data_IF_227880284012
#
_entry.id   IF_227880284012
#
_cell.length_a   1.000
_cell.length_b   1.000
_cell.length_c   1.000
_cell.angle_alpha   90.00
_cell.angle_beta   90.00
_cell.angle_gamma   90.00
#
_symmetry.space_group_name_H-M   'P 1'
#
loop_
_entity.id
_entity.type
_entity.pdbx_description
1 polymer ?
#
# COMPACT_ATOMS: atom_id res chain seq x y z
N UNK A 1 -6.10 24.18 -13.44
CA UNK A 1 -6.40 22.94 -12.32
C UNK A 1 -5.56 22.21 -13.66
N UNK A 2 -4.60 21.82 -12.72
CA UNK A 2 -3.83 20.50 -13.05
C UNK A 2 -4.96 18.85 -13.44
N UNK A 3 -3.80 18.50 -14.47
CA UNK A 3 -4.71 16.91 -15.22
C UNK A 3 -5.48 16.25 -13.97
N UNK A 4 -4.83 15.94 -12.96
CA UNK A 4 -5.27 15.38 -11.62
C UNK A 4 -6.13 16.02 -11.15
N UNK A 5 -6.46 17.22 -11.09
CA UNK A 5 -7.65 17.62 -10.49
C UNK A 5 -8.86 17.81 -10.69
N UNK A 6 -8.79 18.10 -12.54
CA UNK A 6 -9.73 17.56 -13.41
C UNK A 6 -10.39 16.36 -13.37
N UNK A 7 -9.37 15.53 -13.66
CA UNK A 7 -10.02 14.13 -13.40
C UNK A 7 -10.74 13.54 -11.94
N UNK A 8 -10.13 14.25 -10.83
CA UNK A 8 -10.62 13.95 -9.73
C UNK A 8 -12.12 14.69 -9.04
N UNK A 9 -12.38 15.81 -9.30
CA UNK A 9 -13.72 16.48 -10.22
C UNK A 9 -14.89 15.59 -10.84
N UNK A 10 -14.10 15.12 -12.22
CA UNK A 10 -15.12 14.09 -12.80
C UNK A 10 -15.67 12.99 -12.06
N UNK A 11 -14.37 12.37 -11.67
CA UNK A 11 -15.02 11.21 -10.81
C UNK A 11 -15.92 11.55 -9.89
N UNK A 12 -15.52 12.75 -9.02
CA UNK A 12 -16.20 12.76 -7.79
C UNK A 12 -17.93 12.72 -8.05
N UNK A 13 -17.92 13.82 -9.40
CA UNK A 13 -19.01 14.28 -9.91
C UNK A 13 -19.65 12.93 -10.33
N UNK A 14 -19.30 12.03 -10.76
CA UNK A 14 -19.66 11.02 -11.10
C UNK A 14 -20.16 9.87 -10.01
N UNK A 15 -19.35 9.82 -9.24
CA UNK A 15 -19.80 9.00 -8.16
C UNK A 15 -21.23 9.81 -7.11
N UNK A 16 -21.12 10.65 -7.18
CA UNK A 16 -22.34 11.63 -6.43
C UNK A 16 -23.54 11.73 -7.19
N UNK A 17 -23.80 11.22 -8.68
CA UNK A 17 -24.83 11.46 -8.93
C UNK A 17 -25.81 10.13 -9.04
N UNK A 18 -27.42 10.52 -8.37
CA UNK A 18 -28.33 10.29 -8.01
C UNK A 18 -28.35 8.52 -8.01
N UNK A 19 -27.95 8.24 -9.12
CA UNK A 19 -27.84 6.80 -9.64
C UNK A 19 -26.99 6.16 -9.49
N UNK A 20 -25.84 6.51 -8.66
CA UNK A 20 -24.61 6.07 -8.30
C UNK A 20 -25.00 5.18 -7.20
N UNK A 21 -24.50 3.40 -7.06
CA UNK A 21 -24.41 2.65 -6.46
C UNK A 21 -23.27 1.66 -7.00
N UNK A 22 -22.32 1.69 -5.19
CA UNK A 22 -21.48 0.77 -5.98
C UNK A 22 -21.82 -0.91 -6.28
N UNK A 23 -23.04 -1.03 -5.56
CA UNK A 23 -23.69 -2.78 -5.97
C UNK A 23 -23.89 -2.73 -7.12
N UNK A 24 -23.99 -1.78 -8.01
CA UNK A 24 -24.02 -2.09 -9.62
C UNK A 24 -22.37 -2.46 -10.19
N UNK A 25 -22.44 -3.26 -11.18
CA UNK A 25 -21.47 -3.93 -11.75
C UNK A 25 -21.01 -2.41 -12.52
N UNK A 26 -21.88 -2.23 -13.26
CA UNK A 26 -21.89 -0.57 -14.12
C UNK A 26 -20.71 0.31 -13.97
N UNK A 27 -21.52 0.68 -12.64
CA UNK A 27 -21.23 1.39 -12.06
C UNK A 27 -19.46 1.57 -11.20
N UNK A 28 -19.40 0.42 -10.96
CA UNK A 28 -17.90 -0.05 -10.05
C UNK A 28 -17.27 -0.13 -11.02
N UNK A 29 -17.11 -0.54 -12.86
CA UNK A 29 -16.67 -0.39 -13.88
C UNK A 29 -16.19 0.59 -14.36
N UNK A 30 -17.19 1.49 -14.60
CA UNK A 30 -16.95 3.06 -14.94
C UNK A 30 -16.16 3.74 -14.16
N UNK A 31 -16.73 3.34 -12.70
CA UNK A 31 -15.34 3.83 -11.46
C UNK A 31 -13.82 3.49 -11.59
N UNK A 32 -14.11 1.86 -12.29
CA UNK A 32 -12.49 1.44 -11.78
C UNK A 32 -11.73 2.20 -12.95
N UNK A 33 -12.62 2.41 -14.47
CA UNK A 33 -11.98 2.58 -15.50
C UNK A 33 -11.68 4.29 -15.46
N UNK A 34 -12.35 5.12 -14.78
CA UNK A 34 -11.83 6.65 -14.15
C UNK A 34 -10.45 6.22 -13.44
N UNK A 35 -10.39 5.71 -12.75
CA UNK A 35 -9.39 5.87 -11.83
C UNK A 35 -7.77 4.66 -12.10
N UNK A 36 -8.07 3.48 -13.10
CA UNK A 36 -6.79 2.75 -13.88
C UNK A 36 -6.54 3.51 -14.82
N UNK A 37 -7.31 3.62 -15.89
CA UNK A 37 -6.85 4.27 -17.43
C UNK A 37 -5.91 5.22 -16.96
N UNK A 38 -6.21 6.43 -16.31
CA UNK A 38 -4.91 7.64 -15.76
C UNK A 38 -3.86 7.09 -15.30
N UNK A 39 -4.13 6.15 -14.28
CA UNK A 39 -2.90 5.19 -13.66
C UNK A 39 -2.32 4.61 -14.74
N UNK A 40 -3.17 3.75 -15.84
CA UNK A 40 -2.24 2.78 -16.88
C UNK A 40 -1.19 4.28 -17.48
N UNK A 41 -1.68 5.51 -18.25
CA UNK A 41 -1.22 6.24 -19.16
C UNK A 41 -0.16 7.02 -18.21
N UNK A 42 -0.15 6.94 -16.79
CA UNK A 42 0.88 7.83 -15.91
C UNK A 42 2.00 6.31 -15.88
N UNK A 43 1.86 5.38 -15.87
CA UNK A 43 2.93 4.30 -15.95
C UNK A 43 3.75 4.14 -17.12
N UNK A 44 2.78 4.15 -18.17
CA UNK A 44 3.79 4.72 -19.70
C UNK A 44 4.44 5.67 -19.95
N UNK A 45 4.22 6.65 -19.26
CA UNK A 45 5.34 7.80 -19.10
C UNK A 45 6.33 7.04 -18.29
N UNK A 46 6.29 6.35 -17.67
CA UNK A 46 7.70 6.04 -16.54
C UNK A 46 7.51 6.64 -15.13
N UNK A 47 6.47 7.70 -14.91
CA UNK A 47 6.21 7.98 -13.83
C UNK A 47 5.57 6.94 -12.98
N UNK A 48 6.44 6.17 -12.45
CA UNK A 48 5.22 5.78 -11.15
C UNK A 48 5.53 6.06 -9.97
N UNK A 49 6.04 7.39 -9.32
CA UNK A 49 5.57 8.27 -8.17
C UNK A 49 3.83 8.57 -8.31
N UNK A 50 3.65 9.53 -9.45
CA UNK A 50 2.51 9.99 -9.89
C UNK A 50 1.46 8.48 -9.79
N UNK A 51 1.79 7.80 -10.38
CA UNK A 51 1.06 6.03 -10.79
C UNK A 51 0.56 6.12 -9.11
N UNK A 52 1.58 5.70 -8.44
CA UNK A 52 1.22 4.98 -6.91
C UNK A 52 0.14 6.13 -5.97
N UNK A 53 0.11 7.34 -6.36
CA UNK A 53 -0.71 8.80 -5.94
C UNK A 53 -1.99 7.97 -6.17
N UNK A 54 -2.16 7.08 -7.28
CA UNK A 54 -3.99 7.43 -7.18
C UNK A 54 -4.10 5.65 -7.02
N UNK A 55 -2.96 5.00 -5.75
CA UNK A 55 -4.01 4.17 -4.71
C UNK A 55 -4.16 4.65 -4.03
N UNK A 56 -4.00 5.53 -3.53
CA UNK A 56 -4.34 5.92 -2.62
C UNK A 56 -6.16 6.61 -2.49
N UNK A 57 -6.76 6.65 -3.53
CA UNK A 57 -8.24 6.70 -3.60
C UNK A 57 -9.00 5.12 -4.08
N UNK A 58 -8.29 4.13 -3.47
CA UNK A 58 -9.00 2.47 -2.99
C UNK A 58 -9.51 2.95 -1.26
N UNK A 59 -8.72 3.66 -0.42
CA UNK A 59 -9.46 4.39 0.75
C UNK A 59 -10.39 5.28 0.53
N UNK A 60 -11.14 6.10 0.22
CA UNK A 60 -11.66 6.70 -0.48
C UNK A 60 -13.29 5.47 -1.12
N UNK A 61 -12.86 4.90 -1.94
CA UNK A 61 -13.61 3.73 -2.74
C UNK A 61 -14.06 2.99 -1.11
N UNK A 62 -13.17 2.60 -0.51
CA UNK A 62 -13.33 1.96 0.79
C UNK A 62 -14.64 2.61 1.52
N UNK A 63 -14.54 3.67 1.73
CA UNK A 63 -15.38 4.41 2.84
C UNK A 63 -16.52 4.51 1.95
N UNK A 64 -16.97 4.66 0.75
CA UNK A 64 -18.17 4.52 -0.23
C UNK A 64 -18.84 3.43 -0.66
N UNK A 65 -17.96 2.38 -0.37
CA UNK A 65 -19.06 1.02 0.14
C UNK A 65 -18.71 0.06 -0.67
N UNK A 66 -16.82 0.28 -1.12
CA UNK A 66 -16.26 -0.60 -1.81
C UNK A 66 -16.07 -2.35 -0.53
N UNK A 67 -16.45 -3.39 -1.86
CA UNK A 67 -16.36 -4.42 -0.26
C UNK A 67 -14.76 -4.56 -0.15
N UNK A 68 -14.98 -4.84 1.83
CA UNK A 68 -13.73 -4.88 2.27
C UNK A 68 -12.86 -5.82 2.09
N UNK A 69 -12.97 -6.57 0.58
CA UNK A 69 -12.35 -8.08 0.48
C UNK A 69 -11.30 -7.14 -0.77
N UNK A 70 -11.63 -6.53 -1.59
CA UNK A 70 -10.61 -5.64 -2.42
C UNK A 70 -9.91 -5.13 -1.96
N UNK A 71 -10.16 -4.33 -0.32
CA UNK A 71 -8.73 -3.29 -0.08
C UNK A 71 -8.12 -4.51 1.01
N UNK A 72 -8.80 -5.37 1.23
CA UNK A 72 -7.78 -6.62 1.81
C UNK A 72 -6.61 -7.29 0.82
N UNK A 73 -7.27 -7.69 0.17
CA UNK A 73 -6.70 -8.40 -1.51
C UNK A 73 -5.43 -7.04 -1.83
N UNK A 74 -6.25 -5.77 -1.78
CA UNK A 74 -4.61 -5.13 -2.16
C UNK A 74 -3.22 -5.04 -0.89
N UNK A 75 -3.65 -5.36 0.48
CA UNK A 75 -2.89 -5.39 0.97
C UNK A 75 -2.24 -6.60 1.26
N UNK A 76 -2.96 -7.44 0.75
CA UNK A 76 -2.31 -9.09 0.65
C UNK A 76 -1.18 -9.37 -0.03
N UNK A 77 -1.55 -8.61 -1.77
CA UNK A 77 -0.77 -8.57 -2.61
C UNK A 77 0.67 -7.73 -2.23
N UNK A 78 1.30 -6.39 -1.34
CA UNK A 78 1.83 -5.76 -0.86
C UNK A 78 2.49 -6.43 0.11
N UNK A 79 1.83 -7.83 0.61
CA UNK A 79 2.64 -8.33 1.41
C UNK A 79 3.36 -9.61 1.09
N UNK A 80 2.61 -10.45 0.10
CA UNK A 80 3.26 -11.26 -0.82
C UNK A 80 4.14 -10.56 -1.63
N UNK A 81 4.40 -9.47 -2.17
CA UNK A 81 5.23 -9.04 -3.28
C UNK A 81 6.78 -8.66 -1.84
N UNK A 82 6.29 -8.19 -1.14
CA UNK A 82 7.33 -7.99 0.16
C UNK A 82 8.00 -9.04 0.56
N UNK A 83 7.17 -10.02 1.32
CA UNK A 83 8.00 -11.40 1.92
C UNK A 83 8.49 -12.33 0.92
N UNK A 84 7.73 -12.37 -0.18
CA UNK A 84 8.49 -12.99 -1.71
C UNK A 84 9.38 -12.74 -2.03
N UNK A 85 9.94 -11.30 -2.23
CA UNK A 85 11.10 -11.04 -2.68
C UNK A 85 12.54 -11.28 -1.45
N UNK A 86 12.20 -10.61 -0.35
CA UNK A 86 12.73 -9.99 0.88
C UNK A 86 13.82 -11.79 1.09
N UNK A 87 12.90 -12.55 1.54
CA UNK A 87 13.35 -14.12 1.89
C UNK A 87 13.43 -15.44 0.83
N UNK A 88 13.52 -14.82 -0.63
CA UNK A 88 13.59 -15.76 -1.95
C UNK A 88 14.77 -16.27 -1.76
N UNK A 89 15.99 -15.85 -1.40
CA UNK A 89 16.87 -15.88 -1.21
C UNK A 89 17.34 -16.90 -0.13
N UNK A 90 16.31 -17.13 1.17
CA UNK A 90 16.82 -17.47 2.69
C UNK A 90 15.81 -18.90 2.31
N UNK A 91 16.64 -19.86 2.91
CA UNK A 91 16.62 -21.53 3.22
C UNK A 91 15.78 -21.62 4.56
N UNK A 92 14.99 -22.50 4.56
CA UNK A 92 14.06 -23.26 6.26
C UNK A 92 15.40 -24.11 6.30
N UNK A 93 15.96 -23.63 7.14
CA UNK A 93 17.12 -25.39 8.03
C UNK A 93 17.77 -25.81 6.93
N UNK A 94 18.26 -26.69 6.87
CA UNK A 94 18.34 -27.52 6.12
C UNK A 94 17.77 -28.27 5.15
N UNK A 95 16.94 -27.73 4.33
CA UNK A 95 15.58 -28.10 3.50
C UNK A 95 15.86 -27.15 2.29
N UNK A 96 15.76 -27.78 1.07
CA UNK A 96 15.69 -27.20 -0.19
C UNK A 96 14.67 -25.97 -0.15
N UNK A 97 14.14 -25.38 0.90
CA UNK A 97 12.38 -24.73 0.29
C UNK A 97 12.96 -23.37 0.74
N UNK A 98 12.59 -22.48 -0.16
CA UNK A 98 12.68 -20.98 0.01
C UNK A 98 11.79 -20.47 0.92
N UNK A 99 12.01 -19.61 1.89
CA UNK A 99 11.45 -19.06 3.08
C UNK A 99 10.28 -18.25 2.44
N UNK A 100 10.55 -17.36 1.55
CA UNK A 100 9.51 -16.52 0.73
C UNK A 100 8.56 -17.06 0.22
N UNK A 101 8.58 -18.29 -0.85
CA UNK A 101 7.61 -18.97 -1.33
C UNK A 101 6.86 -19.59 -0.36
N UNK A 102 7.63 -20.26 1.03
CA UNK A 102 6.91 -20.88 1.73
C UNK A 102 5.98 -20.05 2.43
N UNK A 103 6.28 -18.96 3.40
CA UNK A 103 5.83 -17.71 3.88
C UNK A 103 4.24 -17.21 3.00
N UNK A 104 4.56 -17.19 1.60
CA UNK A 104 3.64 -16.71 1.18
C UNK A 104 2.22 -17.67 0.96
N UNK A 105 2.64 -18.84 0.58
CA UNK A 105 1.64 -19.98 0.39
C UNK A 105 1.03 -20.19 1.95
N UNK A 106 1.47 -20.79 2.86
CA UNK A 106 1.21 -20.58 4.25
C UNK A 106 0.50 -19.30 4.76
N UNK A 107 0.40 -18.00 4.19
CA UNK A 107 -0.47 -16.97 5.01
C UNK A 107 -1.55 -16.80 3.84
N UNK A 108 -1.54 -17.32 2.59
CA UNK A 108 -2.64 -17.57 1.35
C UNK A 108 -3.49 -18.77 1.94
N UNK A 109 -3.76 -20.20 2.55
CA UNK A 109 -4.28 -20.78 3.33
C UNK A 109 -4.63 -20.41 4.75
N UNK A 110 -3.94 -19.42 5.63
CA UNK A 110 -3.90 -19.11 6.80
C UNK A 110 -5.55 -18.38 6.97
N UNK A 111 -5.45 -17.17 5.93
CA UNK A 111 -6.27 -15.98 5.18
C UNK A 111 -7.53 -16.91 4.34
N UNK A 112 -7.30 -17.82 3.45
CA UNK A 112 -8.69 -18.45 3.36
C UNK A 112 -9.47 -19.33 4.33
N UNK A 113 -8.59 -20.03 5.24
CA UNK A 113 -9.35 -20.57 6.53
C UNK A 113 -9.88 -18.93 7.22
N UNK A 114 -9.26 -18.04 7.29
CA UNK A 114 -9.75 -16.91 8.31
C UNK A 114 -10.90 -16.31 7.30
N UNK A 115 -10.91 -16.31 6.26
CA UNK A 115 -11.96 -15.41 5.23
C UNK A 115 -13.18 -16.46 5.78
N UNK A 116 -13.09 -18.09 5.55
CA UNK A 116 -14.34 -18.94 5.72
C UNK A 116 -14.91 -18.37 7.34
N UNK A 117 -14.20 -18.28 7.98
CA UNK A 117 -14.47 -17.81 9.41
C UNK A 117 -15.62 -16.46 9.50
N UNK A 118 -14.83 -15.17 8.62
CA UNK A 118 -15.26 -13.49 9.08
C UNK A 118 -16.27 -14.12 8.18
N UNK A 119 -16.56 -14.84 6.89
CA UNK A 119 -17.58 -14.44 5.93
C UNK A 119 -18.89 -15.52 6.39
N UNK A 120 -18.83 -16.86 6.86
CA UNK A 120 -19.75 -17.94 7.02
C UNK A 120 -19.67 -18.33 8.43
N UNK A 121 -19.01 -17.59 9.53
CA UNK A 121 -19.30 -18.32 11.01
C UNK A 121 -18.83 -19.39 11.33
N UNK A 122 -18.63 -20.40 10.60
CA UNK A 122 -18.61 -21.64 10.76
C UNK A 122 -16.99 -22.34 11.45
N UNK A 123 -16.94 -22.93 12.27
CA UNK A 123 -15.98 -23.39 12.90
C UNK A 123 -15.23 -24.43 12.14
N UNK A 124 -16.09 -25.41 11.55
CA UNK A 124 -15.74 -26.87 11.19
C UNK A 124 -14.57 -26.66 9.89
N UNK A 125 -15.13 -26.23 8.27
CA UNK A 125 -14.45 -25.91 7.55
C UNK A 125 -13.18 -25.12 8.19
N UNK A 126 -13.27 -24.13 8.74
CA UNK A 126 -12.07 -23.36 9.22
C UNK A 126 -11.06 -24.02 10.03
N UNK A 127 -11.55 -24.79 11.03
CA UNK A 127 -10.71 -25.69 11.44
C UNK A 127 -9.38 -26.69 10.72
N UNK A 128 -10.91 -27.21 9.84
CA UNK A 128 -10.34 -28.52 8.55
C UNK A 128 -9.40 -27.61 7.19
N UNK A 129 -9.28 -26.19 7.33
CA UNK A 129 -8.40 -26.10 6.55
C UNK A 129 -7.12 -25.29 7.05
N UNK A 130 -7.25 -24.44 8.13
CA UNK A 130 -6.09 -24.17 9.22
C UNK A 130 -5.59 -25.18 10.15
N UNK A 131 -6.23 -26.17 10.38
CA UNK A 131 -5.71 -27.20 11.17
C UNK A 131 -5.34 -28.07 10.68
N UNK A 132 -6.29 -28.38 9.69
CA UNK A 132 -5.59 -29.46 8.76
C UNK A 132 -4.53 -29.30 7.59
N UNK A 133 -4.03 -27.91 7.00
CA UNK A 133 -2.88 -27.46 6.33
C UNK A 133 -1.74 -27.32 7.56
N UNK A 134 -1.79 -26.56 8.95
CA UNK A 134 -0.81 -26.39 9.73
C UNK A 134 -0.88 -28.10 10.11
N UNK A 135 -1.26 -28.94 10.67
CA UNK A 135 -1.06 -30.65 11.15
C UNK A 135 0.03 -30.95 10.11
N UNK A 136 -0.90 -30.99 8.61
CA UNK A 136 0.19 -31.79 7.29
C UNK A 136 1.23 -31.04 7.26
N UNK A 137 1.30 -29.48 7.21
CA UNK A 137 2.72 -28.94 7.03
C UNK A 137 3.67 -29.36 8.22
N UNK A 138 3.46 -29.36 9.26
CA UNK A 138 4.16 -29.73 10.40
C UNK A 138 4.93 -31.48 10.02
N UNK A 139 3.98 -32.26 9.92
CA UNK A 139 4.35 -33.83 9.58
C UNK A 139 5.62 -33.35 8.48
N UNK A 140 5.25 -33.38 7.44
CA UNK A 140 5.61 -32.32 6.11
C UNK A 140 7.72 -32.02 6.69
N UNK A 141 7.34 -31.29 7.62
CA UNK A 141 8.43 -30.46 7.66
C UNK A 141 9.42 -31.41 8.75
N UNK A 142 9.06 -32.04 9.85
CA UNK A 142 9.52 -32.79 10.06
C UNK A 142 10.27 -34.16 9.48
N UNK A 143 9.45 -34.76 8.58
CA UNK A 143 10.04 -35.82 7.38
C UNK A 143 11.30 -35.09 6.94
N UNK A 144 11.20 -33.97 6.37
CA UNK A 144 12.39 -33.34 5.49
C UNK A 144 13.41 -32.75 6.72
N UNK A 145 13.00 -33.04 7.90
CA UNK A 145 14.32 -32.34 8.37
C UNK A 145 15.27 -33.56 9.14
N UNK A 146 14.19 -34.64 9.67
CA UNK A 146 14.52 -35.86 10.30
C UNK A 146 15.39 -37.09 9.50
N UNK A 147 14.51 -37.23 8.41
CA UNK A 147 14.21 -38.58 7.44
C UNK A 147 14.68 -37.95 5.98
N UNK A 148 14.35 -37.36 5.09
CA UNK A 148 14.79 -36.74 3.91
C UNK A 148 14.42 -35.61 3.27
N UNK A 149 15.74 -34.52 3.26
CA UNK A 149 14.84 -33.40 2.63
C UNK A 149 14.74 -32.93 1.50
N UNK A 150 13.58 -32.26 1.56
CA UNK A 150 12.50 -32.67 0.15
C UNK A 150 11.69 -30.94 0.43
N UNK A 151 11.58 -30.51 -0.89
CA UNK A 151 11.02 -29.03 -1.03
C UNK A 151 9.36 -28.83 -0.13
N UNK A 152 9.14 -28.82 0.93
CA UNK A 152 8.10 -28.37 1.38
C UNK A 152 6.96 -27.42 0.51
N UNK A 153 7.31 -26.56 -0.21
CA UNK A 153 6.55 -25.80 -1.60
C UNK A 153 5.86 -27.35 -2.30
N UNK A 154 6.28 -28.03 -2.53
CA UNK A 154 5.17 -29.18 -3.02
C UNK A 154 4.31 -29.77 -2.32
N UNK A 155 4.62 -29.94 -1.30
CA UNK A 155 3.47 -29.88 -0.24
C UNK A 155 1.83 -29.24 -0.18
N UNK A 156 2.55 -27.79 0.25
CA UNK A 156 1.75 -26.83 0.00
C UNK A 156 1.14 -26.82 -1.02
N UNK A 157 1.31 -26.91 -2.59
CA UNK A 157 0.84 -26.63 -3.53
C UNK A 157 0.03 -27.99 -3.59
N UNK A 158 0.19 -29.11 -3.32
CA UNK A 158 -0.87 -30.31 -2.47
C UNK A 158 -2.26 -29.55 -2.23
N UNK A 159 -1.83 -29.01 -0.29
CA UNK A 159 -2.60 -28.49 0.13
C UNK A 159 -3.47 -27.29 -0.61
N UNK A 160 -2.71 -26.62 -1.29
CA UNK A 160 -4.11 -25.24 -1.75
C UNK A 160 -4.50 -26.04 -2.99
N UNK A 161 -4.24 -27.32 -3.42
CA UNK A 161 -4.87 -27.50 -4.85
C UNK A 161 -5.96 -28.05 -3.74
N UNK A 162 -6.24 -28.88 -2.57
CA UNK A 162 -7.10 -29.74 -1.94
C UNK A 162 -7.90 -28.64 -1.33
N UNK A 163 -7.37 -27.56 -0.79
CA UNK A 163 -7.99 -26.74 0.17
C UNK A 163 -9.33 -25.65 -1.27
N UNK A 164 -8.37 -25.74 -2.46
CA UNK A 164 -9.51 -25.21 -3.34
C UNK A 164 -10.35 -25.75 -3.63
N UNK A 165 -10.28 -27.12 -3.78
CA UNK A 165 -10.91 -28.24 -4.42
C UNK A 165 -12.12 -28.37 -2.78
N UNK A 166 -11.89 -28.19 -1.80
CA UNK A 166 -13.19 -28.42 -0.72
C UNK A 166 -13.45 -27.39 -1.15
N UNK A 167 -13.29 -26.45 -1.11
CA UNK A 167 -14.01 -24.58 -1.07
C UNK A 167 -14.58 -24.61 -2.25
N UNK A 168 -14.65 -25.61 -3.25
CA UNK A 168 -15.62 -25.62 -4.71
C UNK A 168 -16.88 -26.32 -4.09
N UNK A 169 -16.07 -27.59 -3.56
CA UNK A 169 -17.08 -28.39 -3.29
C UNK A 169 -17.96 -28.34 -2.30
N UNK A 170 -17.85 -27.47 -1.02
CA UNK A 170 -18.86 -26.86 0.07
C UNK A 170 -19.67 -25.55 -1.16
N UNK A 171 -18.84 -25.23 -2.40
CA UNK A 171 -19.61 -23.95 -2.87
C UNK A 171 -20.94 -24.62 -3.38
N UNK A 172 -20.38 -25.64 -3.88
CA UNK A 172 -21.66 -26.93 -4.99
C UNK A 172 -23.21 -27.40 -3.92
N UNK A 173 -21.99 -27.94 -2.97
CA UNK A 173 -22.96 -28.64 -1.67
C UNK A 173 -24.19 -27.55 -0.98
N UNK A 174 -23.40 -26.65 -0.05
CA UNK A 174 -24.15 -25.47 0.46
C UNK A 174 -24.97 -24.55 -0.62
N UNK A 175 -24.62 -24.24 -2.30
CA UNK A 175 -24.95 -23.21 -2.95
C UNK A 175 -24.44 -22.07 -2.30
N UNK A 176 -23.63 -21.74 -1.97
CA UNK A 176 -23.21 -20.23 -1.56
C UNK A 176 -21.63 -19.73 -2.27
N UNK A 177 -22.05 -19.14 -3.16
CA UNK A 177 -20.66 -18.08 -3.74
C UNK A 177 -19.67 -17.82 -3.46
N UNK A 178 -19.92 -17.43 -1.94
CA UNK A 178 -18.82 -17.02 -1.04
C UNK A 178 -17.61 -18.03 -1.01
N UNK A 179 -17.99 -19.07 -0.76
CA UNK A 179 -17.13 -20.30 -0.75
C UNK A 179 -15.92 -20.40 -2.27
N UNK A 180 -16.86 -19.88 -3.20
CA UNK A 180 -15.89 -20.15 -4.67
C UNK A 180 -15.19 -18.58 -4.69
N UNK A 181 -15.67 -17.90 -4.01
CA UNK A 181 -14.77 -16.59 -3.92
C UNK A 181 -13.71 -16.52 -3.18
N UNK A 182 -14.06 -17.21 -1.92
CA UNK A 182 -12.37 -17.66 -1.29
C UNK A 182 -11.79 -18.36 -2.35
N UNK A 183 -12.00 -19.35 -2.79
CA UNK A 183 -11.27 -20.11 -3.68
C UNK A 183 -10.53 -19.54 -4.60
N UNK A 184 -11.27 -18.55 -5.49
CA UNK A 184 -11.12 -17.60 -6.56
C UNK A 184 -10.17 -16.92 -5.80
N UNK A 185 -10.19 -16.21 -5.00
CA UNK A 185 -9.19 -15.58 -3.95
C UNK A 185 -7.85 -16.05 -3.89
N UNK A 186 -7.91 -17.51 -3.28
CA UNK A 186 -6.22 -18.62 -2.95
C UNK A 186 -6.07 -18.80 -4.37
N UNK A 187 -6.64 -18.66 -5.37
CA UNK A 187 -5.91 -19.27 -6.47
C UNK A 187 -5.18 -17.55 -7.21
N UNK A 188 -6.10 -16.63 -7.16
CA UNK A 188 -5.55 -15.40 -7.16
C UNK A 188 -4.10 -14.64 -6.57
N UNK A 189 -4.28 -15.37 -5.74
CA UNK A 189 -2.66 -14.74 -4.67
C UNK A 189 -1.62 -15.47 -4.79
N UNK A 190 -2.30 -16.77 -5.52
CA UNK A 190 -1.03 -17.97 -5.75
C UNK A 190 -0.56 -17.68 -7.39
N UNK A 191 -1.40 -17.11 -8.27
CA UNK A 191 -1.02 -16.65 -9.42
C UNK A 191 -0.04 -14.96 -9.41
N UNK A 192 -0.75 -14.42 -8.06
CA UNK A 192 -0.23 -13.17 -7.78
C UNK A 192 1.52 -13.13 -7.51
N UNK A 193 1.50 -14.39 -6.44
CA UNK A 193 3.03 -14.57 -6.37
C UNK A 193 4.17 -14.81 -6.72
N UNK A 194 3.61 -15.93 -8.24
CA UNK A 194 4.77 -16.40 -8.97
C UNK A 194 4.49 -15.43 -10.27
N UNK A 195 3.38 -14.38 -10.63
CA UNK A 195 3.40 -13.23 -11.41
C UNK A 195 4.31 -12.00 -11.08
N UNK A 196 4.37 -11.87 -9.59
CA UNK A 196 5.07 -10.60 -9.19
C UNK A 196 6.82 -11.10 -9.51
N UNK A 197 7.05 -12.67 -9.22
CA UNK A 197 8.19 -12.70 -9.70
C UNK A 197 8.94 -12.78 -10.44
N UNK A 198 8.22 -12.90 -11.94
CA UNK A 198 8.10 -12.82 -12.88
C UNK A 198 8.02 -11.16 -12.86
N UNK A 199 7.28 -9.96 -12.98
CA UNK A 199 7.47 -9.42 -13.08
C UNK A 199 9.32 -7.84 -12.77
N UNK A 200 9.24 -8.62 -11.19
CA UNK A 200 10.32 -8.44 -10.54
C UNK A 200 11.48 -8.53 -11.29
N UNK A 201 11.83 -9.55 -12.13
CA UNK A 201 13.05 -9.86 -12.73
C UNK A 201 13.23 -9.70 -14.16
N UNK A 202 11.88 -9.30 -15.01
CA UNK A 202 11.58 -9.77 -15.97
C UNK A 202 11.38 -8.57 -16.54
N UNK A 203 10.80 -7.95 -15.89
CA UNK A 203 9.90 -6.39 -16.39
C UNK A 203 10.34 -5.08 -16.06
N UNK A 204 11.09 -5.00 -14.86
CA UNK A 204 11.48 -4.03 -14.09
C UNK A 204 12.85 -3.85 -14.27
N UNK A 205 13.26 -2.71 -14.71
CA UNK A 205 14.61 -1.87 -15.38
C UNK A 205 15.50 -2.48 -13.88
N UNK A 206 16.57 -2.77 -13.94
CA UNK A 206 17.94 -2.91 -12.76
C UNK A 206 17.68 -1.83 -12.07
N UNK A 207 17.43 -0.92 -12.31
CA UNK A 207 17.66 0.73 -11.44
C UNK A 207 16.60 0.65 -10.54
N UNK A 208 15.11 0.07 -11.34
CA UNK A 208 14.14 -0.22 -9.91
C UNK A 208 14.07 -1.25 -9.05
N UNK A 209 14.50 -2.26 -10.01
CA UNK A 209 15.36 -3.49 -8.83
C UNK A 209 15.77 -3.11 -7.51
N UNK A 210 16.89 -2.46 -7.65
CA UNK A 210 17.91 -2.08 -7.16
C UNK A 210 17.31 -1.21 -5.63
N UNK A 211 16.73 -0.33 -5.93
CA UNK A 211 15.50 0.69 -4.95
C UNK A 211 14.48 -0.08 -4.31
N UNK A 212 14.38 -1.32 -4.88
CA UNK A 212 13.56 -2.34 -4.38
C UNK A 212 14.22 -3.13 -3.33
N UNK A 213 15.14 -3.88 -3.70
CA UNK A 213 16.41 -4.43 -3.11
C UNK A 213 16.89 -3.49 -1.55
N UNK A 214 17.24 -2.45 -1.64
CA UNK A 214 17.75 -1.34 -1.23
C UNK A 214 16.74 -1.16 -0.07
N UNK A 215 15.53 -0.79 -0.13
CA UNK A 215 14.40 -0.83 0.67
C UNK A 215 14.31 -2.46 1.45
N UNK A 216 14.07 -3.30 1.04
CA UNK A 216 13.77 -4.63 1.42
C UNK A 216 15.22 -5.21 2.56
N UNK A 217 16.30 -4.10 2.55
CA UNK A 217 17.65 -4.70 2.76
C UNK A 217 18.28 -6.01 2.22
N UNK A 218 18.40 -6.28 1.20
CA UNK A 218 18.81 -6.99 0.65
C UNK A 218 20.10 -6.76 0.08
N UNK A 219 20.52 -5.57 -0.22
CA UNK A 219 21.51 -4.85 -0.75
C UNK A 219 22.01 -3.65 -0.08
N UNK A 220 23.57 -3.35 0.07
CA UNK A 220 23.44 -2.33 0.66
C UNK A 220 24.26 -1.39 -0.61
N UNK A 221 23.74 -0.54 -0.98
CA UNK A 221 24.20 0.30 -2.27
C UNK A 221 24.05 1.70 -1.83
N UNK A 222 25.13 2.06 -0.45
CA UNK A 222 26.00 3.09 0.03
C UNK A 222 26.02 4.45 -0.73
N UNK A 223 26.24 3.90 -2.15
CA UNK A 223 26.76 4.97 -3.37
C UNK A 223 25.94 4.85 -4.87
N UNK A 224 24.86 4.36 -4.94
CA UNK A 224 23.83 4.64 -5.46
C UNK A 224 22.55 4.72 -5.29
N UNK A 225 21.22 4.02 -5.25
CA UNK A 225 20.38 4.13 -5.27
C UNK A 225 19.46 4.15 -3.31
N UNK A 226 20.96 4.14 -2.66
CA UNK A 226 20.47 3.80 -1.42
C UNK A 226 21.01 5.02 -0.51
N UNK A 227 22.04 5.87 -1.40
CA UNK A 227 22.75 7.13 -0.78
C UNK A 227 21.78 8.25 -0.35
N UNK A 228 20.83 8.43 -0.93
CA UNK A 228 20.11 9.68 -0.82
C UNK A 228 19.69 9.07 0.71
N UNK A 229 18.98 7.83 1.27
CA UNK A 229 18.23 7.66 1.48
C UNK A 229 19.39 7.07 3.39
N UNK A 230 20.21 6.63 3.05
CA UNK A 230 21.64 6.83 3.99
C UNK A 230 22.01 8.16 4.25
N UNK A 231 22.08 8.92 3.67
CA UNK A 231 22.62 10.56 4.23
C UNK A 231 21.49 11.01 4.64
N UNK A 232 19.99 10.78 4.53
CA UNK A 232 19.02 11.38 4.94
C UNK A 232 18.80 10.93 6.64
N UNK A 233 19.11 9.45 6.63
CA UNK A 233 19.29 8.81 8.11
C UNK A 233 20.14 9.67 8.44
N UNK A 234 21.37 9.68 8.32
CA UNK A 234 22.87 10.32 9.03
C UNK A 234 22.33 12.23 9.17
N UNK A 235 21.55 12.73 8.51
CA UNK A 235 21.36 13.87 8.95
C UNK A 235 20.16 14.18 9.70
N UNK A 236 19.03 13.32 9.82
CA UNK A 236 18.36 12.96 10.85
C UNK A 236 18.65 12.80 12.29
N UNK A 237 20.01 11.68 12.47
CA UNK A 237 20.13 11.40 13.20
C UNK A 237 21.39 12.31 14.03
N UNK A 238 21.81 12.63 13.36
CA UNK A 238 22.75 13.90 13.60
C UNK A 238 22.12 15.28 14.63
N UNK A 239 20.34 15.57 14.33
CA UNK A 239 20.03 16.44 14.43
C UNK A 239 19.61 16.59 16.48
N UNK A 240 19.69 14.83 17.13
CA UNK A 240 19.19 14.76 17.98
C UNK A 240 17.89 15.01 18.70
N UNK A 241 17.93 15.21 20.31
CA UNK A 241 16.36 15.96 20.69
C UNK A 241 16.15 17.02 20.43
N UNK A 242 17.11 18.06 20.30
CA UNK A 242 16.57 19.40 20.32
C UNK A 242 17.01 19.79 18.60
N UNK A 243 17.61 19.80 17.99
CA UNK A 243 18.32 19.84 16.78
C UNK A 243 19.75 20.69 16.84
N UNK A 244 20.19 21.02 15.52
CA UNK A 244 20.91 21.73 15.55
C UNK A 244 20.83 23.41 15.32
N UNK A 245 20.02 23.73 15.31
CA UNK A 245 18.88 25.13 15.20
C UNK A 245 18.77 25.33 13.45
N UNK A 246 17.69 26.21 13.58
CA UNK A 246 17.46 26.67 12.02
C UNK A 246 18.64 27.59 11.61
N UNK A 247 18.81 27.14 9.98
CA UNK A 247 19.89 26.84 8.89
C UNK A 247 21.10 26.63 9.66
N UNK A 248 21.20 25.78 10.92
CA UNK A 248 22.42 25.57 11.18
C UNK A 248 22.82 23.60 10.91
N UNK A 249 22.06 23.54 9.91
CA UNK A 249 21.94 21.52 9.46
C UNK A 249 23.79 22.15 8.87
N UNK A 250 24.45 20.74 9.79
CA UNK A 250 25.83 20.61 8.69
C UNK A 250 25.55 19.43 7.50
N UNK A 251 25.02 18.49 7.73
CA UNK A 251 24.82 17.55 6.09
C UNK A 251 23.70 18.43 5.33
N UNK A 252 22.62 19.08 5.43
CA UNK A 252 22.14 19.98 4.63
C UNK A 252 22.62 21.51 3.88
N UNK A 253 23.60 21.79 4.99
CA UNK A 253 24.35 23.35 4.59
C UNK A 253 25.14 22.62 3.16
N UNK A 254 25.82 21.31 3.30
CA UNK A 254 26.88 21.23 2.57
C UNK A 254 25.95 20.17 1.35
N UNK A 255 24.77 20.01 1.15
CA UNK A 255 24.38 19.43 0.54
C UNK A 255 24.26 18.02 -0.25
N UNK A 256 24.77 17.39 1.10
CA UNK A 256 25.05 15.76 1.03
C UNK A 256 23.68 15.07 0.91
N UNK A 257 22.94 15.39 1.15
CA UNK A 257 21.36 14.74 0.78
C UNK A 257 21.02 15.59 -0.50
N UNK A 258 20.94 14.61 -2.05
CA UNK A 258 20.32 14.97 -3.39
C UNK A 258 18.94 15.54 -2.76
N UNK A 259 18.54 16.37 -3.87
CA UNK A 259 17.33 16.72 -3.94
C UNK A 259 16.28 16.96 -2.60
N UNK A 260 17.14 17.44 -1.43
CA UNK A 260 16.42 17.47 0.00
C UNK A 260 15.58 18.80 0.31
N UNK A 261 15.61 20.06 -0.84
CA UNK A 261 14.69 20.64 -0.93
C UNK A 261 13.22 20.32 -1.36
N UNK A 262 13.10 19.52 -2.39
CA UNK A 262 12.22 18.62 -2.68
C UNK A 262 11.57 17.34 -1.89
N UNK A 263 12.44 16.00 -2.17
CA UNK A 263 11.80 15.28 -1.81
C UNK A 263 12.15 14.49 -0.19
N UNK A 264 13.31 15.29 -0.58
CA UNK A 264 13.78 14.59 0.97
C UNK A 264 13.82 16.14 2.42
N UNK A 265 13.15 16.97 1.96
CA UNK A 265 12.56 18.21 2.62
C UNK A 265 12.52 17.74 4.32
N UNK A 266 11.88 16.39 4.39
CA UNK A 266 12.08 16.32 6.04
C UNK A 266 13.03 15.53 6.69
N UNK A 267 14.22 15.43 5.91
CA UNK A 267 15.53 15.18 6.69
C UNK A 267 15.94 16.38 7.20
N UNK A 268 16.11 17.66 6.55
CA UNK A 268 16.05 18.85 6.76
C UNK A 268 15.88 19.50 8.02
N UNK A 269 14.15 19.45 8.52
CA UNK A 269 13.71 19.44 9.83
C UNK A 269 14.14 18.22 10.63
N UNK A 270 14.35 17.35 10.47
CA UNK A 270 15.00 16.40 11.08
C UNK A 270 16.67 16.64 12.24
N UNK A 271 17.15 17.38 11.18
CA UNK A 271 18.38 18.12 11.56
C UNK A 271 18.54 18.79 12.21
N UNK A 272 18.03 20.56 11.99
CA UNK A 272 17.38 22.07 12.18
C UNK A 272 17.27 21.60 13.57
N UNK A 273 15.61 20.94 13.55
CA UNK A 273 14.88 21.01 14.30
C UNK A 273 14.79 19.39 15.69
N UNK A 274 15.80 18.30 15.09
CA UNK A 274 15.53 17.39 15.88
C UNK A 274 14.50 16.78 15.77
N UNK A 275 14.23 15.58 17.22
CA UNK A 275 13.53 14.65 16.85
C UNK A 275 11.97 15.32 18.21
N UNK A 276 12.36 16.88 18.48
CA UNK A 276 10.97 17.59 19.07
C UNK A 276 10.30 18.25 17.83
N UNK A 277 11.04 19.11 16.65
CA UNK A 277 10.61 19.66 15.95
C UNK A 277 9.92 18.36 14.78
N UNK A 278 10.67 17.52 14.57
CA UNK A 278 10.07 16.50 13.76
C UNK A 278 8.44 15.99 14.23
N UNK A 279 8.25 15.48 15.29
CA UNK A 279 7.22 14.88 15.97
C UNK A 279 6.38 16.20 16.16
N UNK A 280 6.23 17.55 16.28
CA UNK A 280 5.85 18.36 16.14
C UNK A 280 5.27 18.69 14.80
N UNK A 281 6.14 18.58 13.63
CA UNK A 281 5.70 18.15 12.23
C UNK A 281 4.31 17.21 12.23
N UNK A 282 5.22 16.56 12.66
CA UNK A 282 3.95 14.89 12.04
C UNK A 282 2.66 15.04 13.23
N UNK A 283 2.66 15.79 14.48
CA UNK A 283 1.31 16.28 15.17
C UNK A 283 0.56 17.03 14.18
N UNK A 284 1.16 18.03 13.62
CA UNK A 284 0.22 18.96 12.83
C UNK A 284 -0.26 18.25 11.21
N UNK A 285 0.66 17.29 11.01
CA UNK A 285 -0.25 16.66 10.15
C UNK A 285 -1.30 15.86 10.33
N UNK A 286 -1.14 15.35 11.34
CA UNK A 286 -2.17 14.02 12.19
C UNK A 286 -3.28 15.41 12.39
N UNK A 287 -3.23 16.22 12.78
CA UNK A 287 -4.34 17.32 13.32
C UNK A 287 -5.45 17.34 12.09
N UNK A 288 -4.57 17.73 11.10
CA UNK A 288 -4.72 18.36 9.60
C UNK A 288 -5.95 17.28 8.51
N UNK A 289 -5.15 16.02 9.44
CA UNK A 289 -5.62 14.39 8.71
C UNK A 289 -7.04 14.37 9.50
N UNK A 290 -7.09 14.26 10.85
CA UNK A 290 -8.03 14.52 12.07
C UNK A 290 -8.99 15.44 11.28
N UNK A 291 -8.93 16.26 11.19
CA UNK A 291 -9.77 18.00 10.54
C UNK A 291 -10.68 17.01 9.21
N UNK A 292 -9.60 17.07 8.33
CA UNK A 292 -9.86 16.62 7.14
C UNK A 292 -11.47 15.54 7.21
N UNK A 293 -11.17 14.39 8.10
CA UNK A 293 -12.24 13.40 8.13
C UNK A 293 -13.05 14.02 8.86
N UNK A 294 -12.79 14.62 10.26
CA UNK A 294 -14.15 15.22 10.71
C UNK A 294 -15.28 16.64 9.79
N UNK A 295 -14.28 17.12 9.05
CA UNK A 295 -15.04 17.73 8.00
C UNK A 295 -15.79 17.03 6.82
N UNK A 296 -14.86 16.18 6.01
CA UNK A 296 -15.87 14.91 5.27
C UNK A 296 -16.91 14.10 5.97
N UNK A 297 -17.10 13.99 7.18
CA UNK A 297 -18.05 13.35 7.25
C UNK A 297 -19.00 13.79 7.70
N UNK A 298 -19.05 15.35 8.25
CA UNK A 298 -19.92 16.16 8.34
C UNK A 298 -20.98 16.64 7.02
N UNK A 299 -20.26 16.03 6.11
CA UNK A 299 -20.81 16.68 4.86
C UNK A 299 -22.42 16.00 4.35
N UNK A 300 -23.49 16.78 3.90
CA UNK A 300 -24.79 16.64 3.56
C UNK A 300 -24.68 16.01 2.25
N UNK A 301 -23.95 16.24 1.07
CA UNK A 301 -24.05 16.24 0.05
C UNK A 301 -23.14 14.70 -0.40
N UNK A 302 -23.32 13.70 -1.09
CA UNK A 302 -22.17 12.94 -1.66
C UNK A 302 -21.19 13.67 -2.20
N UNK A 303 -21.00 14.32 -3.36
CA UNK A 303 -20.38 14.64 -3.73
C UNK A 303 -18.93 15.49 -2.52
N UNK A 304 -19.74 16.15 -1.66
CA UNK A 304 -18.70 16.59 -0.34
C UNK A 304 -18.14 15.99 0.35
N UNK A 305 -18.43 14.65 0.15
CA UNK A 305 -17.90 13.95 1.44
C UNK A 305 -17.24 13.07 0.37
N UNK A 306 -17.19 12.77 -1.12
CA UNK A 306 -16.13 11.87 -1.69
C UNK A 306 -15.10 12.96 -1.78
N UNK A 307 -15.37 14.16 -2.28
CA UNK A 307 -14.21 15.12 -2.52
C UNK A 307 -13.02 15.00 -0.99
N UNK A 308 -13.56 15.60 -0.01
CA UNK A 308 -13.78 15.23 1.48
C UNK A 308 -12.28 14.32 1.94
N UNK A 309 -12.85 13.07 1.09
CA UNK A 309 -12.40 11.79 1.36
C UNK A 309 -10.99 11.34 -0.03
N UNK A 310 -11.15 12.03 -0.82
CA UNK A 310 -9.79 12.15 -1.99
C UNK A 310 -8.86 13.30 -1.78
N UNK A 311 -9.23 14.14 -1.16
CA UNK A 311 -8.42 15.29 -0.67
C UNK A 311 -7.66 14.19 0.47
N UNK A 312 -8.58 14.07 1.52
CA UNK A 312 -7.83 13.15 2.77
C UNK A 312 -6.64 11.66 2.31
N UNK A 313 -7.31 11.21 1.19
CA UNK A 313 -6.50 10.09 0.97
C UNK A 313 -5.35 10.89 -0.17
N UNK A 314 -5.28 11.39 -0.58
CA UNK A 314 -3.76 12.43 -1.31
C UNK A 314 -3.22 13.01 -0.07
N UNK A 315 -3.59 13.42 1.15
CA UNK A 315 -2.97 14.27 2.29
C UNK A 315 -1.72 12.97 2.70
N UNK A 316 -2.60 12.25 2.83
CA UNK A 316 -2.09 10.81 4.17
C UNK A 316 -1.13 9.93 2.58
N UNK A 317 -1.57 9.95 1.77
CA UNK A 317 -0.48 9.08 0.97
C UNK A 317 0.52 9.49 0.62
N UNK A 318 0.59 10.98 0.25
CA UNK A 318 1.78 11.80 0.32
C UNK A 318 2.89 12.01 1.48
N UNK A 319 2.00 12.05 2.89
CA UNK A 319 2.83 12.35 4.00
C UNK A 319 2.93 10.98 4.31
N UNK A 320 2.55 9.89 4.28
CA UNK A 320 3.28 8.19 4.51
C UNK A 320 4.21 8.30 3.29
N UNK A 321 4.07 7.86 2.01
CA UNK A 321 5.04 8.44 1.40
C UNK A 321 6.39 8.98 1.38
N UNK A 322 6.63 10.07 1.81
CA UNK A 322 7.62 10.91 1.66
C UNK A 322 8.41 10.54 3.42
N UNK A 323 7.49 10.73 4.31
CA UNK A 323 8.38 10.18 5.34
C UNK A 323 8.91 8.77 5.29
N UNK A 324 8.30 7.97 4.94
CA UNK A 324 8.18 6.31 4.92
C UNK A 324 9.91 6.69 3.94
N UNK A 325 10.33 7.03 2.73
CA UNK A 325 10.93 7.44 1.79
C UNK A 325 12.44 7.80 2.62
N UNK A 326 12.34 8.71 3.54
CA UNK A 326 13.46 9.91 3.82
C UNK A 326 13.66 8.53 5.31
N UNK A 327 12.85 8.28 6.07
CA UNK A 327 12.94 7.01 7.08
C UNK A 327 13.87 5.57 6.33
N UNK A 328 13.64 5.24 4.91
CA UNK A 328 14.08 4.57 3.91
C UNK A 328 12.75 2.96 4.33
N UNK A 329 11.89 3.02 4.76
CA UNK A 329 10.49 2.50 5.04
C UNK A 329 9.91 2.00 3.22
N UNK A 330 10.22 3.03 2.38
CA UNK A 330 9.63 2.69 1.28
C UNK A 330 10.63 3.47 0.17
N UNK A 331 10.32 2.71 -1.08
CA UNK A 331 11.37 3.02 -1.90
C UNK A 331 11.24 4.70 -2.13
N UNK A 332 12.94 5.30 -3.04
CA UNK A 332 12.76 6.47 -3.29
C UNK A 332 11.81 6.75 -4.77
N UNK A 333 11.01 7.58 -4.42
CA UNK A 333 9.71 7.37 -5.36
C UNK A 333 9.48 9.02 -6.30
N UNK A 334 10.47 9.91 -5.28
CA UNK A 334 10.15 11.43 -5.83
C UNK A 334 8.87 11.97 -5.35
N UNK A 335 8.65 12.07 -4.45
CA UNK A 335 6.57 12.29 -3.77
C UNK A 335 7.11 13.53 -3.11
N UNK A 336 6.94 14.54 -3.35
CA UNK A 336 6.46 16.45 -2.02
C UNK A 336 5.94 16.43 -1.04
N UNK A 337 6.52 16.60 0.10
CA UNK A 337 5.72 16.42 1.34
C UNK A 337 4.53 17.51 1.34
N UNK A 338 3.56 17.65 1.47
CA UNK A 338 2.85 18.73 1.08
C UNK A 338 2.85 19.86 2.08
N UNK A 339 2.77 21.37 1.72
CA UNK A 339 3.23 22.39 2.33
C UNK A 339 4.78 22.49 2.43
N UNK A 340 5.47 21.61 2.75
CA UNK A 340 7.01 21.50 3.33
C UNK A 340 8.04 21.56 2.20
N UNK A 341 7.50 20.60 0.83
CA UNK A 341 8.35 20.43 -0.22
C UNK A 341 8.89 21.73 -1.03
N UNK A 342 9.75 22.23 -1.64
CA UNK A 342 10.27 22.90 -2.38
C UNK A 342 9.48 22.93 -3.95
N UNK A 343 8.40 23.63 -4.25
CA UNK A 343 7.99 23.87 -5.65
C UNK A 343 6.68 24.64 -5.48
N UNK A 344 6.60 25.68 -6.54
CA UNK A 344 5.46 26.14 -6.47
C UNK A 344 4.00 25.59 -7.30
N UNK A 345 4.37 24.83 -7.89
CA UNK A 345 2.87 23.87 -8.51
C UNK A 345 2.64 23.09 -7.61
N UNK A 346 3.22 22.30 -7.11
CA UNK A 346 3.05 21.22 -5.67
C UNK A 346 2.54 21.65 -4.67
N UNK A 347 2.71 23.58 -4.15
CA UNK A 347 1.90 24.22 -3.28
C UNK A 347 0.67 25.04 -3.42
N UNK A 348 0.94 25.65 -4.71
CA UNK A 348 -0.57 25.89 -5.53
C UNK A 348 -1.74 24.55 -5.55
N UNK A 349 -0.97 23.48 -5.95
CA UNK A 349 -2.11 22.03 -6.10
C UNK A 349 -2.77 21.54 -4.73
N UNK A 350 -1.61 21.52 -3.35
CA UNK A 350 -2.38 21.60 -2.38
C UNK A 350 -3.22 22.29 -1.47
N UNK A 351 -3.12 23.22 -2.30
CA UNK A 351 -3.90 24.52 -1.56
C UNK A 351 -4.74 24.71 -1.91
N UNK A 352 -4.40 24.56 -3.54
CA UNK A 352 -6.02 24.67 -4.19
C UNK A 352 -7.06 23.47 -3.83
N UNK A 353 -6.75 22.08 -3.53
CA UNK A 353 -7.69 20.90 -3.30
C UNK A 353 -8.27 21.37 -2.01
N UNK A 354 -7.08 21.66 -0.65
CA UNK A 354 -7.89 22.09 0.33
C UNK A 354 -8.48 23.18 0.56
N UNK A 355 -8.25 24.13 -0.14
CA UNK A 355 -9.26 25.63 -0.67
C UNK A 355 -10.78 25.39 -1.03
N UNK A 356 -10.98 23.93 -1.98
CA UNK A 356 -11.94 24.02 -2.39
C UNK A 356 -12.56 22.82 -1.24
N UNK A 357 -12.23 22.55 -1.00
CA UNK A 357 -12.83 21.78 0.07
C UNK A 357 -13.55 22.15 1.54
N UNK A 358 -12.23 23.60 1.58
CA UNK A 358 -13.34 24.11 2.62
C UNK A 358 -14.28 25.04 2.22
N UNK A 359 -13.80 25.04 0.59
CA UNK A 359 -15.23 26.47 0.21
C UNK A 359 -16.77 25.11 0.23
N UNK A 360 -16.85 24.50 0.19
CA UNK A 360 -17.54 23.14 -0.23
C UNK A 360 -18.15 22.92 1.25
N UNK A 361 -17.76 23.23 2.28
CA UNK A 361 -18.16 22.75 3.38
C UNK A 361 -18.76 24.10 4.16
N UNK A 362 -17.88 25.16 3.52
CA UNK A 362 -18.53 26.50 4.11
C UNK A 362 -20.04 26.94 3.31
N UNK A 363 -20.05 26.19 2.32
CA UNK A 363 -21.70 26.10 1.13
C UNK A 363 -22.58 25.23 1.96
N UNK A 364 -22.12 24.21 2.88
CA UNK A 364 -23.00 23.32 3.39
C UNK A 364 -23.99 23.57 4.48
N UNK A 365 -24.33 25.12 4.63
CA UNK A 365 -25.88 25.29 5.51
C UNK A 365 -26.11 25.97 4.46
N UNK A 366 -26.21 26.48 3.53
CA UNK A 366 -26.79 26.99 2.59
C UNK A 366 -27.50 26.68 1.36
N UNK A 367 -27.64 25.19 1.42
CA UNK A 367 -28.91 24.37 0.30
C UNK A 367 -29.66 23.56 1.25
N UNK A 368 -30.01 24.02 2.06
CA UNK A 368 -31.94 23.94 3.16
C UNK A 368 -32.38 24.93 2.44
#
# INVERSE_FOLDING_TARGET
LSRRQRQMCIRDRYMSAYSFTMKNWKSSLMLAFLILFPMLLIILQRETGSALVYSAFFLMLYREGMPGVVLFSGICAVVYFVVGIRFDAVMIADTPTPIGEFAVLLMVLLFAGGMVWVYKKRWEPTRNIIGGSLGVLLVAYLISEYVVPFNLVWVQWGLCALVVGYLVFLSLSERHLSYFLIGLFALGSIGFLYSSDYFFNKVLEPHQQIRIKVVLGMEEDLAGAGYNVNQSKIAIGSGGLTGKGFLNGTQTKLKYVPEQDTDFIFCTVGEEEGFVGSTAVLLLFLILILRLIAVAERQQSPFGRVYGYSVLSIFLFHLFINIGMVLGLTPVIGIPLPFFSYGGSSLWGFTILLFIFLRIDAGRNRRI
#
